data_IF_120938117082
#
_entry.id   IF_120938117082
#
_cell.length_a   1.000
_cell.length_b   1.000
_cell.length_c   1.000
_cell.angle_alpha   90.00
_cell.angle_beta   90.00
_cell.angle_gamma   90.00
#
_symmetry.space_group_name_H-M   'P 1'
#
loop_
_entity.id
_entity.type
_entity.pdbx_description
1 polymer ?
#
# COMPACT_ATOMS: atom_id res chain seq x y z
N UNK A 1 -5.56 12.57 -18.95
CA UNK A 1 -5.28 11.05 -19.91
C UNK A 1 -4.65 10.18 -18.96
N UNK A 2 -4.86 8.64 -18.66
CA UNK A 2 -4.00 7.86 -18.35
C UNK A 2 -3.78 6.94 -19.40
N UNK A 3 -1.88 7.13 -19.44
CA UNK A 3 -1.25 6.60 -20.40
C UNK A 3 -0.08 5.47 -19.71
N UNK A 4 -0.65 4.33 -19.82
CA UNK A 4 0.13 2.82 -19.52
C UNK A 4 1.81 2.54 -20.56
N UNK A 5 1.49 3.67 -21.88
CA UNK A 5 2.55 2.61 -22.80
C UNK A 5 3.37 3.98 -23.10
N UNK A 6 3.06 5.51 -22.44
CA UNK A 6 3.95 6.43 -22.91
C UNK A 6 3.16 6.87 -24.65
N UNK A 7 2.34 6.33 -24.89
CA UNK A 7 2.16 7.06 -26.36
C UNK A 7 1.69 8.15 -26.81
N UNK A 8 1.07 9.19 -25.44
CA UNK A 8 0.39 10.28 -25.44
C UNK A 8 1.36 11.36 -24.86
N UNK A 9 2.29 11.29 -24.36
CA UNK A 9 3.14 12.15 -23.87
C UNK A 9 3.61 13.36 -24.89
N UNK A 10 3.35 13.15 -26.05
CA UNK A 10 3.96 13.99 -27.62
C UNK A 10 2.18 14.92 -27.82
N UNK A 11 1.50 14.77 -27.31
CA UNK A 11 -0.01 15.71 -26.83
C UNK A 11 0.55 17.36 -25.95
N UNK A 12 1.67 16.97 -25.24
CA UNK A 12 2.48 18.36 -24.76
C UNK A 12 3.04 18.80 -25.52
N UNK A 13 3.34 18.72 -26.51
CA UNK A 13 4.14 19.39 -27.34
C UNK A 13 3.70 20.42 -28.63
N UNK A 14 2.29 19.67 -28.79
CA UNK A 14 1.21 20.35 -29.58
C UNK A 14 -0.13 21.35 -28.52
N UNK A 15 -0.49 20.77 -27.66
CA UNK A 15 -1.46 20.99 -27.06
C UNK A 15 -0.98 21.70 -25.54
N UNK A 16 -1.76 22.22 -24.36
CA UNK A 16 -1.57 22.94 -23.57
C UNK A 16 -1.91 21.18 -22.20
N UNK A 17 -1.16 20.06 -22.55
CA UNK A 17 -1.47 19.53 -21.27
C UNK A 17 -0.24 19.33 -20.92
N UNK A 18 -0.16 18.86 -19.60
CA UNK A 18 1.17 18.77 -18.59
C UNK A 18 1.40 17.32 -18.74
N UNK A 19 2.78 17.09 -18.63
CA UNK A 19 3.21 15.67 -19.01
C UNK A 19 3.25 15.45 -17.18
N UNK A 20 2.52 14.12 -16.22
CA UNK A 20 3.20 13.80 -14.83
C UNK A 20 3.41 12.22 -15.11
N UNK A 21 4.41 12.94 -14.78
CA UNK A 21 5.23 11.19 -14.67
C UNK A 21 4.94 10.48 -12.93
N UNK A 22 4.04 9.13 -13.38
CA UNK A 22 3.47 8.50 -12.01
C UNK A 22 4.79 8.12 -11.47
N UNK A 23 5.69 8.44 -11.31
CA UNK A 23 7.31 7.74 -10.61
C UNK A 23 7.44 8.44 -9.14
N UNK A 24 6.10 8.74 -8.88
CA UNK A 24 6.01 9.70 -7.40
C UNK A 24 5.44 8.80 -6.27
N UNK A 25 5.45 9.56 -5.12
CA UNK A 25 4.70 9.30 -3.78
C UNK A 25 3.37 9.53 -4.08
N UNK A 26 2.68 8.48 -3.55
CA UNK A 26 1.21 7.97 -3.06
C UNK A 26 0.73 9.94 -2.84
N UNK A 27 1.25 10.08 -1.81
CA UNK A 27 0.83 11.62 -1.55
C UNK A 27 0.44 12.53 -3.11
N UNK A 28 1.84 12.50 -3.45
CA UNK A 28 2.29 13.24 -4.23
C UNK A 28 1.12 12.89 -5.74
N UNK A 29 1.02 12.12 -5.79
CA UNK A 29 0.00 11.36 -7.00
C UNK A 29 -1.34 12.08 -6.90
N UNK A 30 -2.05 12.43 -5.59
CA UNK A 30 -3.20 12.65 -4.98
C UNK A 30 -3.53 14.09 -4.80
N UNK A 31 -2.25 14.77 -4.33
CA UNK A 31 -1.99 16.44 -4.47
C UNK A 31 -1.74 17.15 -5.62
N UNK A 32 -1.26 16.22 -6.57
CA UNK A 32 -1.30 16.40 -8.00
C UNK A 32 -2.61 16.61 -9.01
N UNK A 33 -3.49 15.34 -8.49
CA UNK A 33 -5.05 15.37 -8.75
C UNK A 33 -5.71 16.21 -8.18
N UNK A 34 -5.56 16.48 -7.31
CA UNK A 34 -6.39 17.57 -6.62
C UNK A 34 -6.41 19.19 -7.58
N UNK A 35 -4.60 19.52 -7.00
CA UNK A 35 -4.44 20.60 -8.28
C UNK A 35 -4.92 20.73 -9.87
N UNK A 36 -5.37 19.44 -10.64
CA UNK A 36 -5.71 19.35 -11.51
C UNK A 36 -6.89 19.55 -11.81
N UNK A 37 -7.89 19.65 -10.34
CA UNK A 37 -9.34 19.92 -10.44
C UNK A 37 -9.24 21.14 -10.01
N UNK A 38 -8.44 22.00 -9.49
CA UNK A 38 -8.65 23.08 -9.19
C UNK A 38 -8.05 24.22 -10.05
N UNK A 39 -7.15 23.61 -10.67
CA UNK A 39 -6.61 24.40 -11.73
C UNK A 39 -7.12 24.35 -13.11
N UNK A 40 -8.05 23.55 -12.99
CA UNK A 40 -8.42 22.68 -14.72
C UNK A 40 -7.48 22.54 -15.73
N UNK A 41 -6.55 22.15 -15.50
CA UNK A 41 -5.03 21.80 -16.61
C UNK A 41 -5.51 20.64 -17.03
N UNK A 42 -5.41 20.61 -18.40
CA UNK A 42 -5.29 19.11 -19.57
C UNK A 42 -4.21 18.67 -18.56
N UNK A 43 -3.84 16.86 -18.81
CA UNK A 43 -2.98 16.50 -17.74
C UNK A 43 -2.44 14.97 -18.53
N UNK A 44 -1.42 14.42 -18.67
CA UNK A 44 -1.44 12.94 -19.23
C UNK A 44 -0.46 12.65 -18.21
N UNK A 45 -1.03 11.25 -17.41
CA UNK A 45 -0.34 10.49 -16.57
C UNK A 45 0.22 9.37 -16.73
N UNK A 46 1.82 9.54 -17.42
CA UNK A 46 2.28 8.89 -18.22
C UNK A 46 2.91 7.51 -17.14
N UNK A 47 2.84 6.31 -17.58
CA UNK A 47 2.83 5.31 -16.57
C UNK A 47 3.95 4.10 -16.53
N UNK A 48 4.32 4.44 -18.23
CA UNK A 48 5.52 3.56 -19.08
C UNK A 48 6.61 2.91 -17.87
N UNK A 49 7.33 3.73 -16.88
CA UNK A 49 8.15 3.36 -16.41
C UNK A 49 7.74 2.51 -15.18
N UNK A 50 6.61 2.10 -14.69
CA UNK A 50 6.12 1.70 -14.30
C UNK A 50 6.05 0.16 -14.03
N UNK A 51 6.22 -0.56 -12.93
CA UNK A 51 5.54 -2.50 -12.73
C UNK A 51 4.37 -2.23 -12.75
N UNK A 52 3.69 -3.30 -13.41
CA UNK A 52 2.42 -3.35 -13.79
C UNK A 52 1.58 -3.04 -12.15
N UNK A 53 1.71 -3.36 -11.25
CA UNK A 53 1.40 -3.71 -9.78
C UNK A 53 1.48 -1.92 -9.31
N UNK A 54 2.50 -1.11 -9.78
CA UNK A 54 2.07 0.24 -9.44
C UNK A 54 1.78 1.18 -10.26
N UNK A 55 1.80 0.66 -11.56
CA UNK A 55 0.56 1.54 -12.62
C UNK A 55 -1.26 1.35 -12.20
N UNK A 56 -1.12 0.48 -11.64
CA UNK A 56 -2.62 0.30 -11.16
C UNK A 56 -3.02 1.02 -9.67
N UNK A 57 -1.95 1.01 -9.06
CA UNK A 57 -1.89 1.50 -7.39
C UNK A 57 -2.15 3.17 -8.03
N UNK A 58 -1.12 3.50 -9.34
CA UNK A 58 -0.71 5.03 -9.40
C UNK A 58 -1.97 5.65 -9.79
N UNK A 59 -2.62 4.70 -11.03
CA UNK A 59 -3.47 5.28 -11.46
C UNK A 59 -5.15 5.12 -10.64
N UNK A 60 -5.12 4.40 -9.66
CA UNK A 60 -6.22 4.65 -8.61
C UNK A 60 -6.04 5.70 -7.57
N UNK A 61 -4.98 5.86 -7.19
CA UNK A 61 -4.90 7.09 -6.37
C UNK A 61 -5.02 8.46 -7.38
N UNK A 62 -4.60 8.60 -8.42
CA UNK A 62 -4.32 9.44 -9.27
C UNK A 62 -6.31 9.90 -9.53
N UNK A 63 -6.97 8.61 -9.94
CA UNK A 63 -8.41 9.06 -10.32
C UNK A 63 -9.28 9.11 -8.91
N UNK A 64 -8.77 8.85 -7.88
CA UNK A 64 -9.22 8.71 -6.60
C UNK A 64 -9.14 10.16 -6.12
N UNK A 65 -8.21 10.94 -6.29
CA UNK A 65 -7.86 12.08 -5.70
C UNK A 65 -8.91 13.44 -7.09
N UNK A 66 -9.09 12.89 -8.14
CA UNK A 66 -9.50 13.64 -9.06
C UNK A 66 -11.01 13.54 -8.45
N UNK A 67 -11.50 12.14 -8.33
CA UNK A 67 -13.00 12.33 -7.30
C UNK A 67 -13.56 12.58 -6.25
N UNK A 68 -12.03 12.55 -5.42
CA UNK A 68 -12.67 13.14 -4.11
C UNK A 68 -12.37 14.56 -3.97
N UNK A 69 -12.32 15.66 -5.20
CA UNK A 69 -12.03 17.18 -5.52
C UNK A 69 -13.38 17.67 -4.90
N UNK A 70 -12.95 18.54 -3.62
CA UNK A 70 -14.42 19.16 -3.34
C UNK A 70 -15.16 19.86 -4.06
N UNK A 71 -16.68 20.08 -3.83
CA UNK A 71 -17.43 20.32 -4.51
C UNK A 71 -17.46 22.31 -5.88
N UNK A 72 -16.54 22.31 -4.37
CA UNK A 72 -16.43 23.63 -5.71
C UNK A 72 -15.75 23.92 -6.68
N UNK A 73 -14.84 22.48 -6.99
CA UNK A 73 -13.70 21.95 -7.94
C UNK A 73 -14.46 21.42 -8.73
N UNK A 74 -15.99 20.62 -8.82
CA UNK A 74 -16.86 19.89 -9.52
C UNK A 74 -17.18 20.13 -11.08
N UNK A 75 -15.83 20.60 -11.87
CA UNK A 75 -16.19 21.28 -12.96
C UNK A 75 -16.20 19.97 -14.67
N UNK A 76 -17.05 20.53 -15.09
CA UNK A 76 -16.88 19.36 -16.72
C UNK A 76 -15.46 18.49 -16.40
N UNK A 77 -15.44 17.38 -16.67
CA UNK A 77 -13.65 16.88 -17.40
C UNK A 77 -14.41 15.45 -17.95
N UNK A 78 -12.91 15.45 -19.06
CA UNK A 78 -12.93 13.91 -20.04
C UNK A 78 -11.80 13.40 -18.94
N UNK A 79 -12.09 12.14 -18.51
CA UNK A 79 -10.97 11.27 -17.91
C UNK A 79 -10.90 9.73 -19.10
N UNK A 80 -9.95 9.97 -19.87
CA UNK A 80 -9.64 9.28 -20.77
C UNK A 80 -8.26 8.29 -20.03
N UNK A 81 -8.84 6.72 -19.75
CA UNK A 81 -7.93 5.84 -19.68
C UNK A 81 -7.95 4.84 -21.08
N UNK A 82 -6.43 4.91 -21.23
CA UNK A 82 -6.02 4.14 -22.02
C UNK A 82 -5.64 2.47 -21.59
N UNK A 83 -6.13 1.44 -22.81
CA UNK A 83 -5.69 -0.06 -22.35
C UNK A 83 -6.65 -0.03 -20.95
N UNK A 84 -8.04 0.32 -21.11
CA UNK A 84 -9.03 -0.15 -19.86
C UNK A 84 -8.70 -1.25 -19.51
N UNK A 85 -8.53 -2.06 -19.88
CA UNK A 85 -8.40 -3.43 -19.56
C UNK A 85 -7.26 -3.97 -18.38
N UNK A 86 -6.30 -3.07 -18.08
CA UNK A 86 -5.35 -3.44 -17.73
C UNK A 86 -5.88 -3.17 -16.24
N UNK A 87 -6.65 -1.30 -16.29
CA UNK A 87 -7.03 -0.93 -14.52
C UNK A 87 -8.76 -2.11 -14.01
N UNK A 88 -9.10 -2.33 -15.64
CA UNK A 88 -10.28 -2.65 -15.00
C UNK A 88 -10.54 -4.47 -15.27
N UNK A 89 -9.73 -5.54 -14.83
CA UNK A 89 -9.93 -6.77 -16.19
C UNK A 89 -11.00 -7.65 -15.20
N UNK A 90 -11.82 -8.62 -16.40
CA UNK A 90 -12.61 -9.50 -16.05
C UNK A 90 -12.60 -10.62 -15.11
N UNK A 91 -11.08 -10.98 -15.32
CA UNK A 91 -10.64 -12.31 -14.37
C UNK A 91 -8.91 -12.00 -13.70
N UNK A 92 -9.15 -13.12 -12.50
CA UNK A 92 -7.98 -12.68 -11.61
C UNK A 92 -6.64 -13.29 -12.53
N UNK A 93 -5.60 -12.51 -12.59
CA UNK A 93 -4.34 -12.88 -13.10
C UNK A 93 -3.52 -12.87 -11.41
N UNK A 94 -2.00 -12.74 -11.66
CA UNK A 94 -0.95 -13.17 -10.79
C UNK A 94 -0.79 -11.75 -10.30
N UNK A 95 -1.29 -10.33 -10.48
CA UNK A 95 -0.71 -9.46 -9.73
C UNK A 95 -1.59 -9.21 -8.29
N UNK A 96 -0.81 -8.62 -7.32
CA UNK A 96 -1.32 -8.54 -6.13
C UNK A 96 -2.52 -8.27 -6.07
N UNK A 97 -3.70 -9.01 -5.16
CA UNK A 97 -5.03 -8.68 -5.30
C UNK A 97 -5.90 -7.33 -4.62
N UNK A 98 -4.47 -6.45 -3.79
CA UNK A 98 -5.11 -5.67 -3.58
C UNK A 98 -4.85 -4.55 -4.59
N UNK A 99 -3.78 -3.89 -4.99
CA UNK A 99 -3.53 -2.58 -6.27
C UNK A 99 -4.60 -3.03 -7.20
N UNK A 100 -5.14 -4.22 -7.54
CA UNK A 100 -6.04 -4.49 -8.48
C UNK A 100 -7.30 -4.42 -8.37
N UNK A 101 -7.42 -4.40 -6.62
CA UNK A 101 -9.22 -4.26 -6.53
C UNK A 101 -9.37 -2.47 -6.19
N UNK A 102 -8.01 -1.71 -5.98
CA UNK A 102 -7.90 -0.52 -5.58
C UNK A 102 -8.38 0.03 -7.22
N UNK A 103 -7.82 -0.50 -8.39
CA UNK A 103 -7.64 0.61 -9.62
C UNK A 103 -9.16 -0.07 -10.20
N UNK A 104 -9.73 -1.42 -9.97
CA UNK A 104 -11.22 -1.35 -10.87
C UNK A 104 -12.14 -0.55 -9.35
N UNK A 105 -12.06 -0.70 -8.26
CA UNK A 105 -12.76 0.41 -7.48
C UNK A 105 -12.98 1.67 -8.41
N UNK A 106 -11.75 2.57 -8.49
CA UNK A 106 -11.39 3.85 -9.16
C UNK A 106 -11.86 4.04 -10.28
N UNK A 107 -11.93 2.73 -10.99
CA UNK A 107 -12.51 3.08 -12.69
C UNK A 107 -14.07 2.71 -12.44
N UNK A 108 -14.72 1.91 -11.70
CA UNK A 108 -15.97 1.77 -11.25
C UNK A 108 -16.26 3.59 -10.67
N UNK A 109 -16.02 3.80 -10.12
CA UNK A 109 -16.40 5.03 -9.38
C UNK A 109 -16.20 5.89 -10.38
N UNK A 110 -15.45 6.13 -11.07
CA UNK A 110 -15.02 7.19 -12.68
C UNK A 110 -16.43 6.85 -12.88
N UNK A 111 -16.54 5.40 -13.45
CA UNK A 111 -17.93 4.86 -14.44
C UNK A 111 -19.27 5.74 -13.94
N UNK A 112 -19.38 4.85 -13.07
CA UNK A 112 -20.76 4.84 -12.52
C UNK A 112 -21.33 6.40 -11.62
N UNK A 113 -19.90 7.08 -11.16
CA UNK A 113 -20.50 7.83 -9.92
C UNK A 113 -19.78 9.28 -10.44
N UNK A 114 -18.85 9.30 -11.39
CA UNK A 114 -17.83 10.16 -12.09
C UNK A 114 -18.98 11.49 -12.46
N UNK A 115 -20.15 11.28 -13.29
CA UNK A 115 -21.23 11.83 -14.15
C UNK A 115 -21.72 12.88 -12.89
N UNK A 116 -22.00 12.91 -11.52
CA UNK A 116 -22.21 13.56 -10.13
C UNK A 116 -21.39 14.45 -9.79
N UNK A 117 -19.84 14.09 -10.26
CA UNK A 117 -18.55 14.88 -9.85
C UNK A 117 -18.07 15.83 -11.20
N UNK A 118 -19.16 15.55 -11.89
CA UNK A 118 -18.24 16.13 -12.88
C UNK A 118 -17.22 15.96 -13.98
N UNK A 119 -17.02 14.65 -13.69
CA UNK A 119 -16.04 13.52 -14.32
C UNK A 119 -16.99 12.52 -15.42
N UNK A 120 -16.50 12.82 -16.80
CA UNK A 120 -16.57 12.01 -17.29
C UNK A 120 -15.49 10.72 -18.15
N UNK A 121 -15.68 9.56 -17.77
CA UNK A 121 -14.52 8.48 -18.35
C UNK A 121 -15.14 8.14 -20.00
N UNK A 122 -13.81 8.31 -20.48
CA UNK A 122 -13.76 7.39 -21.81
C UNK A 122 -12.77 6.56 -21.60
N UNK A 123 -12.97 5.35 -21.59
CA UNK A 123 -12.26 3.83 -21.58
C UNK A 123 -11.99 3.45 -23.30
N UNK A 124 -11.02 3.41 -23.92
CA UNK A 124 -10.10 2.90 -24.63
C UNK A 124 -9.71 1.57 -24.39
N UNK A 125 -9.72 0.23 -25.64
CA UNK A 125 -9.15 -1.21 -25.37
C UNK A 125 -9.05 -1.79 -26.32
N UNK A 126 -8.12 -2.30 -26.79
CA UNK A 126 -8.21 -3.38 -27.87
C UNK A 126 -9.11 -4.60 -27.47
N UNK A 127 -9.37 -5.11 -26.45
CA UNK A 127 -9.27 -6.02 -25.41
C UNK A 127 -10.95 -6.40 -24.70
N UNK A 128 -11.88 -5.84 -25.91
CA UNK A 128 -13.02 -5.60 -24.97
C UNK A 128 -13.72 -6.54 -24.18
N UNK A 129 -13.56 -7.94 -24.33
CA UNK A 129 -13.84 -9.10 -23.70
C UNK A 129 -13.12 -9.26 -22.41
N UNK A 130 -12.00 -9.10 -22.29
CA UNK A 130 -11.30 -8.70 -20.82
C UNK A 130 -11.56 -7.69 -20.21
N UNK A 131 -12.42 -6.56 -20.37
CA UNK A 131 -12.83 -5.12 -19.86
C UNK A 131 -13.82 -5.96 -18.99
N UNK A 132 -13.77 -5.64 -17.10
CA UNK A 132 -14.81 -5.92 -16.50
C UNK A 132 -16.23 -5.32 -16.77
N UNK A 133 -17.20 -6.45 -16.65
CA UNK A 133 -18.48 -6.31 -17.02
C UNK A 133 -19.44 -4.73 -16.43
N UNK A 134 -19.01 -4.58 -15.39
CA UNK A 134 -19.44 -3.38 -14.71
C UNK A 134 -18.98 -2.41 -15.20
N UNK A 135 -17.98 -2.08 -15.74
CA UNK A 135 -17.23 -0.82 -16.20
C UNK A 135 -17.48 -0.98 -17.79
N UNK A 136 -18.14 -1.76 -18.22
CA UNK A 136 -18.09 -1.74 -19.52
C UNK A 136 -19.71 -1.21 -19.93
N UNK A 137 -20.51 -1.88 -19.11
CA UNK A 137 -22.18 -1.24 -19.34
C UNK A 137 -22.40 0.21 -18.51
N UNK A 138 -21.83 1.02 -17.62
CA UNK A 138 -21.59 2.20 -17.76
C UNK A 138 -21.51 3.01 -18.84
N UNK A 139 -20.92 2.68 -19.78
CA UNK A 139 -20.49 3.28 -20.68
C UNK A 139 -22.17 3.58 -21.88
N UNK A 140 -22.14 4.71 -22.25
CA UNK A 140 -23.18 5.32 -22.90
C UNK A 140 -23.36 5.50 -24.08
N UNK A 141 -21.90 5.99 -24.51
CA UNK A 141 -21.28 6.23 -25.79
C UNK A 141 -20.46 5.52 -26.87
N UNK A 142 -20.46 4.68 -27.61
CA UNK A 142 -19.66 3.64 -28.02
C UNK A 142 -19.28 3.81 -29.20
N UNK A 143 -17.83 3.83 -29.55
CA UNK A 143 -17.05 3.65 -31.05
C UNK A 143 -15.99 2.48 -31.47
N UNK A 144 -16.73 1.90 -31.54
CA UNK A 144 -16.28 0.36 -32.29
C UNK A 144 -15.40 0.27 -33.65
N UNK A 145 -14.27 -0.05 -33.42
CA UNK A 145 -13.67 0.06 -34.69
C UNK A 145 -13.41 -1.38 -34.92
N UNK A 146 -12.30 -1.61 -35.50
CA UNK A 146 -11.96 -3.20 -36.46
C UNK A 146 -11.40 -4.06 -34.93
N UNK A 147 -12.61 -4.67 -34.81
CA UNK A 147 -12.55 -6.51 -34.09
C UNK A 147 -12.85 -7.84 -35.19
N UNK A 148 -11.29 -8.44 -34.85
CA UNK A 148 -11.40 -9.90 -35.45
C UNK A 148 -11.87 -10.64 -34.65
N UNK A 149 -11.81 -10.89 -33.28
CA UNK A 149 -12.41 -12.13 -32.51
C UNK A 149 -13.48 -11.98 -31.92
N UNK A 150 -14.14 -13.16 -32.28
CA UNK A 150 -15.62 -13.41 -31.88
C UNK A 150 -16.03 -12.96 -30.59
N UNK A 151 -15.28 -13.05 -29.33
CA UNK A 151 -15.69 -12.83 -28.20
C UNK A 151 -15.55 -12.03 -27.89
N UNK A 152 -15.38 -10.43 -28.33
CA UNK A 152 -14.69 -9.28 -28.57
C UNK A 152 -16.28 -8.69 -29.19
N UNK A 153 -16.56 -9.33 -30.70
CA UNK A 153 -17.55 -8.75 -31.45
C UNK A 153 -18.91 -9.27 -30.62
N UNK A 154 -18.85 -10.27 -29.78
CA UNK A 154 -20.19 -10.69 -29.15
C UNK A 154 -20.51 -10.01 -28.27
N UNK A 155 -19.16 -9.40 -27.22
CA UNK A 155 -19.43 -8.41 -26.19
C UNK A 155 -19.62 -6.50 -26.91
N UNK A 156 -19.52 -6.76 -28.15
CA UNK A 156 -19.85 -5.33 -29.08
C UNK A 156 -21.28 -5.73 -29.03
N UNK A 157 -21.80 -6.82 -29.91
CA UNK A 157 -23.44 -6.54 -30.17
C UNK A 157 -24.00 -6.71 -28.97
N UNK A 158 -23.43 -7.45 -27.56
CA UNK A 158 -24.36 -7.27 -26.05
C UNK A 158 -24.90 -5.72 -25.65
N UNK A 159 -23.27 -5.19 -26.14
CA UNK A 159 -23.23 -3.82 -25.68
C UNK A 159 -24.19 -2.76 -26.49
N UNK A 160 -24.43 -2.75 -27.89
CA UNK A 160 -24.90 -1.99 -28.77
C UNK A 160 -25.95 -2.21 -29.29
N UNK A 161 -27.17 -3.53 -28.37
CA UNK A 161 -27.87 -4.56 -28.75
C UNK A 161 -28.18 -4.31 -29.79
N UNK A 162 -27.23 -4.88 -30.76
CA UNK A 162 -27.45 -5.60 -32.29
C UNK A 162 -27.38 -6.86 -31.86
N UNK A 163 -27.97 -7.52 -32.95
CA UNK A 163 -27.94 -9.14 -33.41
C UNK A 163 -26.22 -9.76 -33.83
N UNK A 164 -25.60 -10.47 -33.11
CA UNK A 164 -24.62 -11.31 -33.28
C UNK A 164 -23.65 -11.37 -34.80
N UNK A 165 -25.02 -11.87 -35.79
CA UNK A 165 -24.51 -11.43 -37.53
C UNK A 165 -24.25 -10.16 -37.86
N UNK A 166 -25.28 -8.51 -37.28
CA UNK A 166 -24.96 -7.64 -37.53
C UNK A 166 -23.46 -7.21 -37.06
N UNK A 167 -22.80 -8.01 -35.90
CA UNK A 167 -21.46 -7.35 -35.55
C UNK A 167 -20.41 -7.99 -36.24
N UNK A 168 -20.52 -9.22 -37.16
CA UNK A 168 -19.38 -9.37 -38.16
C UNK A 168 -19.07 -8.32 -39.02
N UNK A 169 -19.60 -7.36 -39.33
CA UNK A 169 -19.34 -5.71 -40.08
C UNK A 169 -18.02 -5.62 -39.39
N UNK A 170 -17.75 -5.64 -38.07
CA UNK A 170 -17.01 -4.87 -37.74
C UNK A 170 -15.77 -5.35 -37.62
N UNK A 171 -15.91 -6.69 -38.40
CA UNK A 171 -14.47 -7.40 -39.22
C UNK A 171 -13.81 -6.77 -39.93
N UNK A 172 -14.59 -6.48 -41.20
CA UNK A 172 -14.17 -5.90 -42.41
C UNK A 172 -14.17 -4.33 -42.24
N UNK A 173 -14.15 -3.70 -40.82
CA UNK A 173 -14.11 -2.13 -40.81
C UNK A 173 -12.44 -1.41 -41.49
N UNK A 174 -12.44 -0.68 -42.20
CA UNK A 174 -11.24 -0.22 -42.79
C UNK A 174 -10.50 0.83 -41.19
N UNK A 175 -8.77 0.64 -41.56
CA UNK A 175 -8.54 1.63 -40.46
C UNK A 175 -8.69 3.19 -39.97
N UNK A 176 -9.14 3.66 -38.85
CA UNK A 176 -9.68 4.89 -38.64
C UNK A 176 -11.01 4.54 -39.16
N UNK A 177 -11.67 3.93 -39.64
CA UNK A 177 -13.63 3.78 -39.64
C UNK A 177 -13.76 3.11 -38.59
N UNK A 178 -14.63 3.54 -37.61
CA UNK A 178 -15.66 2.82 -36.57
C UNK A 178 -17.37 3.02 -36.91
N UNK A 179 -17.95 2.10 -35.87
CA UNK A 179 -19.28 2.34 -35.48
C UNK A 179 -19.72 3.05 -34.78
N UNK A 180 -19.93 4.50 -34.74
CA UNK A 180 -21.05 5.66 -33.28
C UNK A 180 -22.09 4.82 -32.85
N UNK A 181 -22.32 5.09 -31.91
CA UNK A 181 -23.55 5.09 -30.93
C UNK A 181 -23.65 5.62 -29.66
N UNK A 182 -24.88 6.32 -29.42
CA UNK A 182 -25.04 6.69 -27.89
C UNK A 182 -25.30 8.55 -28.56
N UNK A 183 -25.86 8.77 -26.98
CA UNK A 183 -26.77 10.14 -27.18
C UNK A 183 -25.57 11.39 -27.40
N UNK A 184 -24.20 11.17 -27.02
CA UNK A 184 -23.46 12.32 -27.60
C UNK A 184 -23.00 12.14 -29.39
N UNK A 185 -23.49 11.35 -30.12
CA UNK A 185 -23.05 10.52 -30.93
C UNK A 185 -24.05 10.79 -32.13
N UNK A 186 -24.87 9.55 -31.89
CA UNK A 186 -25.98 8.74 -32.81
C UNK A 186 -26.86 8.50 -31.74
N UNK A 187 -28.18 9.08 -32.56
CA UNK A 187 -29.22 7.89 -31.88
C UNK A 187 -29.39 6.52 -32.94
N UNK A 188 -28.94 6.23 -33.76
CA UNK A 188 -28.83 5.09 -34.56
C UNK A 188 -27.30 4.67 -34.84
N UNK A 189 -26.89 3.41 -35.25
CA UNK A 189 -25.47 3.05 -35.36
C UNK A 189 -25.07 4.08 -36.36
N UNK A 190 -24.17 4.75 -36.76
CA UNK A 190 -23.56 5.52 -37.53
C UNK A 190 -22.33 4.85 -38.26
N UNK A 191 -21.73 4.96 -39.08
CA UNK A 191 -20.33 5.27 -39.48
C UNK A 191 -19.49 6.12 -39.28
N UNK A 192 -18.54 6.22 -39.10
CA UNK A 192 -17.59 7.32 -38.78
C UNK A 192 -16.25 7.49 -39.06
N UNK A 193 -15.37 8.08 -40.11
CA UNK A 193 -14.26 8.15 -40.33
C UNK A 193 -13.84 9.07 -39.29
N UNK A 194 -12.44 8.61 -38.49
CA UNK A 194 -11.51 9.20 -37.85
C UNK A 194 -10.36 10.23 -38.67
N UNK A 195 -10.10 11.47 -38.62
CA UNK A 195 -9.05 12.27 -39.42
C UNK A 195 -7.83 11.85 -39.07
N UNK A 196 -6.63 12.56 -39.30
CA UNK A 196 -5.51 12.65 -39.58
C UNK A 196 -5.25 13.01 -37.92
N UNK A 197 -4.00 12.30 -37.55
CA UNK A 197 -3.37 12.32 -36.43
C UNK A 197 -2.34 13.40 -36.16
N UNK A 198 -2.45 14.51 -35.52
CA UNK A 198 -1.50 15.61 -35.37
C UNK A 198 -0.41 15.09 -34.85
N UNK A 199 -0.43 14.33 -33.46
CA UNK A 199 1.08 14.20 -33.01
C UNK A 199 1.43 12.51 -32.96
N UNK A 200 2.64 12.93 -32.95
CA UNK A 200 2.93 10.93 -33.19
C UNK A 200 3.68 10.09 -31.88
N UNK A 201 2.90 9.15 -31.29
CA UNK A 201 3.65 8.20 -30.46
C UNK A 201 5.26 8.32 -30.64
N UNK A 202 5.64 8.57 -29.35
CA UNK A 202 7.36 7.80 -29.30
C UNK A 202 7.70 6.89 -29.49
N UNK A 203 7.15 5.58 -29.56
CA UNK A 203 6.78 4.31 -29.66
C UNK A 203 6.86 3.98 -31.54
N UNK A 204 8.00 3.88 -31.84
CA UNK A 204 8.39 3.69 -32.81
C UNK A 204 7.50 1.67 -33.24
N UNK A 205 6.41 1.50 -33.68
CA UNK A 205 5.89 0.65 -34.25
C UNK A 205 6.83 -0.05 -34.88
N UNK A 206 7.80 -0.99 -34.98
CA UNK A 206 9.14 -1.31 -34.84
C UNK A 206 8.41 -2.12 -36.72
N UNK A 207 9.15 -1.41 -37.87
CA UNK A 207 8.91 -1.78 -39.23
C UNK A 207 9.30 -3.39 -39.38
N UNK A 208 8.34 -4.06 -39.83
CA UNK A 208 9.03 -5.48 -40.24
C UNK A 208 10.03 -5.13 -41.35
N UNK A 209 11.37 -5.27 -40.78
CA UNK A 209 12.72 -5.38 -41.83
C UNK A 209 12.75 -6.89 -41.75
N UNK A 210 13.68 -7.18 -43.55
CA UNK A 210 13.61 -8.52 -42.92
C UNK A 210 14.60 -8.86 -42.65
N UNK A 211 14.91 -9.73 -41.95
CA UNK A 211 16.67 -10.27 -41.01
C UNK A 211 17.86 -9.83 -42.28
N UNK A 212 18.87 -9.35 -41.52
CA UNK A 212 19.94 -9.84 -42.02
C UNK A 212 20.16 -10.88 -42.98
N UNK A 213 20.80 -11.43 -43.93
CA UNK A 213 20.92 -12.39 -44.55
C UNK A 213 22.48 -12.57 -43.77
N UNK A 214 22.41 -14.02 -43.42
CA UNK A 214 23.57 -14.30 -42.52
C UNK A 214 24.36 -14.98 -43.19
N UNK A 215 26.09 -14.83 -42.98
CA UNK A 215 26.38 -15.78 -43.93
C UNK A 215 27.09 -17.16 -42.68
N UNK A 216 27.89 -18.08 -43.72
CA UNK A 216 27.96 -19.22 -42.68
C UNK A 216 28.70 -18.73 -41.92
N UNK A 217 29.77 -17.76 -41.67
CA UNK A 217 30.78 -17.34 -40.32
C UNK A 217 29.86 -16.89 -39.26
N UNK A 218 28.99 -16.07 -39.80
CA UNK A 218 28.29 -15.19 -38.78
C UNK A 218 27.40 -16.17 -37.89
N UNK A 219 26.75 -17.54 -38.68
CA UNK A 219 26.20 -18.50 -38.10
C UNK A 219 27.22 -19.22 -36.96
N UNK A 220 28.28 -19.46 -37.67
CA UNK A 220 29.47 -20.12 -36.49
C UNK A 220 29.69 -19.00 -35.44
N UNK A 221 29.73 -17.79 -35.42
CA UNK A 221 30.06 -16.71 -34.24
C UNK A 221 29.00 -16.52 -33.52
N UNK A 222 27.57 -16.95 -33.98
CA UNK A 222 26.38 -16.69 -33.04
C UNK A 222 26.50 -18.10 -31.92
N UNK A 223 27.02 -19.43 -32.57
CA UNK A 223 26.92 -20.52 -32.08
C UNK A 223 28.09 -21.25 -31.67
N UNK A 224 29.71 -19.79 -31.94
CA UNK A 224 30.02 -20.08 -30.82
C UNK A 224 30.18 -20.14 -29.16
N UNK A 225 30.62 -21.04 -28.76
CA UNK A 225 30.51 -20.42 -27.10
C UNK A 225 31.19 -19.47 -26.57
N UNK A 226 29.99 -18.59 -26.14
CA UNK A 226 30.10 -17.38 -26.07
C UNK A 226 31.77 -17.18 -25.11
N UNK A 227 32.47 -16.45 -25.36
CA UNK A 227 33.77 -16.59 -24.20
C UNK A 227 33.14 -16.05 -22.61
N UNK A 228 33.93 -16.79 -21.94
CA UNK A 228 33.54 -16.96 -20.63
C UNK A 228 33.90 -15.35 -20.30
N UNK A 229 33.69 -14.05 -20.68
CA UNK A 229 33.37 -12.94 -19.95
C UNK A 229 33.15 -13.20 -18.61
N UNK A 230 34.39 -12.51 -17.90
CA UNK A 230 34.01 -12.53 -16.51
C UNK A 230 32.59 -12.39 -15.73
N UNK A 231 32.59 -13.07 -14.68
CA UNK A 231 31.19 -13.17 -14.28
C UNK A 231 29.57 -12.33 -15.09
N UNK A 232 29.23 -12.71 -15.76
CA UNK A 232 28.32 -11.63 -16.37
C UNK A 232 27.94 -10.91 -15.20
N UNK A 233 28.22 -9.42 -15.07
CA UNK A 233 27.74 -8.65 -14.08
C UNK A 233 26.43 -8.75 -14.56
N UNK A 234 25.26 -9.18 -14.09
CA UNK A 234 23.83 -9.15 -13.67
C UNK A 234 24.06 -7.64 -13.53
N UNK A 235 23.62 -6.40 -14.49
CA UNK A 235 22.99 -5.08 -14.30
C UNK A 235 22.72 -6.01 -12.60
N UNK A 236 23.25 -5.47 -11.73
CA UNK A 236 22.54 -5.30 -10.39
C UNK A 236 22.34 -3.99 -10.41
N UNK A 237 20.70 -3.96 -11.09
CA UNK A 237 19.73 -2.40 -10.41
C UNK A 237 21.07 -1.37 -9.32
N UNK A 238 21.56 -0.56 -10.07
CA UNK A 238 22.20 0.02 -9.09
C UNK A 238 21.71 -0.18 -7.12
N UNK A 239 22.51 -0.45 -6.29
CA UNK A 239 21.19 -0.92 -5.28
C UNK A 239 20.90 0.56 -5.25
N UNK A 240 20.26 0.58 -4.47
CA UNK A 240 19.15 1.87 -3.51
C UNK A 240 20.02 2.90 -3.28
N UNK A 241 21.17 3.64 -3.74
CA UNK A 241 21.77 4.32 -2.87
C UNK A 241 22.09 4.48 -1.81
N UNK A 242 23.11 3.97 -0.78
CA UNK A 242 23.35 3.03 0.19
C UNK A 242 22.52 4.41 1.07
N UNK A 243 21.53 3.23 1.58
CA UNK A 243 20.66 4.26 2.80
C UNK A 243 22.04 4.46 4.21
N UNK A 244 21.62 5.56 4.70
CA UNK A 244 22.58 5.64 5.88
C UNK A 244 23.05 4.71 6.54
N UNK A 245 22.13 3.52 6.82
CA UNK A 245 22.29 2.53 7.27
C UNK A 245 23.38 1.51 6.64
N UNK A 246 23.35 1.18 5.63
CA UNK A 246 24.01 0.20 4.72
C UNK A 246 25.26 1.46 4.48
N UNK A 247 25.65 2.24 5.02
CA UNK A 247 26.93 2.84 4.65
C UNK A 247 27.32 2.42 6.67
N UNK A 248 26.28 2.51 7.32
CA UNK A 248 26.91 1.65 8.96
C UNK A 248 26.54 0.30 8.89
N UNK A 249 26.33 -0.38 8.37
CA UNK A 249 26.43 -1.94 7.92
C UNK A 249 27.68 -2.16 7.35
N UNK A 250 28.09 -0.92 6.82
CA UNK A 250 29.73 -1.41 5.79
C UNK A 250 30.97 -1.15 6.73
N UNK A 251 30.58 -0.45 7.52
CA UNK A 251 31.32 0.19 8.69
C UNK A 251 31.09 -1.10 10.32
N UNK A 252 29.82 -1.13 10.05
CA UNK A 252 30.04 -2.32 11.53
C UNK A 252 30.55 -3.72 10.91
N UNK A 253 30.56 -4.31 9.03
CA UNK A 253 31.58 -5.43 9.10
C UNK A 253 32.99 -5.17 8.78
N UNK A 254 33.61 -3.85 8.41
CA UNK A 254 34.57 -3.20 8.59
C UNK A 254 35.60 -3.80 10.04
N UNK A 255 34.34 -3.00 11.21
CA UNK A 255 34.55 -3.19 12.55
C UNK A 255 34.82 -4.58 13.27
N UNK A 256 33.63 -5.13 12.49
CA UNK A 256 33.97 -6.69 13.10
C UNK A 256 34.85 -7.66 12.54
N UNK A 257 35.27 -6.95 11.40
CA UNK A 257 36.10 -8.06 10.60
C UNK A 257 37.43 -7.54 11.55
N UNK A 258 37.93 -6.12 12.09
CA UNK A 258 39.05 -5.65 13.13
C UNK A 258 38.60 -6.06 14.24
N UNK A 259 37.42 -6.57 14.78
CA UNK A 259 37.31 -7.35 15.80
C UNK A 259 37.57 -8.54 16.31
N UNK A 260 37.83 -9.04 14.81
CA UNK A 260 38.36 -10.51 15.09
C UNK A 260 39.78 -10.91 14.88
N UNK A 261 40.74 -10.03 15.26
CA UNK A 261 41.67 -10.26 15.38
C UNK A 261 41.92 -9.26 17.47
N UNK A 262 42.12 -10.71 17.96
CA UNK A 262 42.66 -10.66 19.99
C UNK A 262 40.95 -10.38 20.13
N UNK A 263 41.28 -10.86 21.02
CA UNK A 263 39.91 -11.21 22.42
C UNK A 263 40.69 -10.39 23.87
N UNK A 264 40.16 -9.83 24.13
CA UNK A 264 39.87 -10.60 25.91
C UNK A 264 38.35 -10.93 26.36
N UNK A 265 38.64 -11.86 26.89
CA UNK A 265 37.52 -12.59 27.91
C UNK A 265 37.01 -10.93 28.74
N UNK A 266 35.81 -10.43 28.04
CA UNK A 266 35.15 -9.29 29.30
C UNK A 266 34.20 -10.40 30.16
N UNK A 267 33.62 -10.43 31.52
CA UNK A 267 32.93 -11.25 32.13
C UNK A 267 31.75 -11.30 31.55
N UNK A 268 31.08 -12.56 31.24
CA UNK A 268 29.78 -12.52 31.14
C UNK A 268 28.73 -12.49 31.83
N UNK A 269 28.51 -10.68 31.47
CA UNK A 269 26.85 -10.59 32.35
C UNK A 269 26.22 -11.37 32.18
N UNK A 270 25.47 -11.48 33.41
CA UNK A 270 24.34 -12.79 33.62
C UNK A 270 23.35 -12.34 32.30
N UNK A 271 22.56 -13.65 31.68
CA UNK A 271 21.25 -13.21 31.18
C UNK A 271 20.46 -12.35 31.35
N UNK A 272 19.89 -12.58 32.76
CA UNK A 272 19.23 -11.70 33.01
C UNK A 272 19.53 -10.65 33.66
N UNK A 273 20.20 -10.19 33.81
CA UNK A 273 21.12 -8.28 33.91
C UNK A 273 21.28 -8.04 32.87
N UNK A 274 21.43 -8.50 31.27
CA UNK A 274 21.34 -8.55 30.25
C UNK A 274 19.66 -7.61 30.05
N UNK A 275 18.84 -9.14 30.08
CA UNK A 275 17.48 -8.74 29.68
C UNK A 275 17.07 -7.24 30.21
N UNK A 276 17.26 -6.81 31.79
CA UNK A 276 16.68 -5.83 32.31
C UNK A 276 17.78 -4.80 31.88
N UNK A 277 18.90 -4.82 31.08
CA UNK A 277 19.16 -3.56 30.35
C UNK A 277 18.74 -3.47 29.16
N UNK A 278 18.38 -4.31 28.28
CA UNK A 278 17.55 -4.34 27.13
C UNK A 278 15.89 -3.24 27.56
N UNK A 279 15.38 -4.38 28.34
CA UNK A 279 13.80 -3.62 28.94
C UNK A 279 14.33 -2.21 28.87
N UNK A 280 15.56 -1.76 30.12
CA UNK A 280 15.33 -0.63 30.32
C UNK A 280 15.53 0.40 29.42
N UNK A 281 16.75 -0.02 28.41
CA UNK A 281 16.71 0.98 26.97
C UNK A 281 15.11 1.28 26.58
N UNK A 282 14.70 0.03 25.98
CA UNK A 282 13.35 0.23 25.35
C UNK A 282 12.43 0.78 26.23
N UNK A 283 12.45 0.98 27.58
CA UNK A 283 11.30 1.86 28.65
C UNK A 283 12.11 3.53 28.58
N UNK A 284 12.90 4.12 28.44
CA UNK A 284 13.92 4.82 28.22
C UNK A 284 13.57 5.66 27.20
N UNK A 285 13.61 4.49 26.09
CA UNK A 285 13.05 5.64 24.38
C UNK A 285 11.25 5.22 24.36
N UNK A 286 10.58 4.42 25.30
CA UNK A 286 9.23 5.25 24.93
C UNK A 286 8.95 6.03 26.26
N UNK A 287 9.94 6.35 27.07
CA UNK A 287 9.45 7.40 28.04
C UNK A 287 10.22 8.80 27.28
N UNK A 288 11.15 8.46 26.24
CA UNK A 288 11.59 10.35 25.75
C UNK A 288 10.48 10.12 24.50
N UNK A 289 10.07 9.38 23.68
CA UNK A 289 8.50 9.54 22.55
C UNK A 289 7.74 10.65 22.40
N UNK A 290 7.85 11.48 21.63
CA UNK A 290 6.87 12.61 21.42
C UNK A 290 6.10 12.87 20.74
N UNK A 291 5.89 11.17 19.83
CA UNK A 291 4.69 11.38 18.82
C UNK A 291 4.98 9.92 18.40
N UNK A 292 3.92 9.48 17.39
CA UNK A 292 4.13 7.73 17.25
C UNK A 292 5.28 7.49 15.67
N UNK A 293 6.12 6.89 16.45
CA UNK A 293 6.93 6.55 15.00
C UNK A 293 6.96 4.56 14.75
N UNK A 294 7.41 4.57 13.64
CA UNK A 294 6.79 3.27 12.73
C UNK A 294 8.37 2.55 13.71
N UNK A 295 7.33 0.89 14.26
CA UNK A 295 8.40 0.17 14.88
C UNK A 295 9.21 -0.44 14.02
N UNK A 296 9.77 -0.52 12.94
CA UNK A 296 11.00 -0.45 12.44
C UNK A 296 11.93 0.70 12.75
N UNK A 297 11.28 1.87 12.53
CA UNK A 297 12.57 2.91 13.64
C UNK A 297 13.01 3.06 14.55
N UNK A 298 11.91 2.54 15.78
CA UNK A 298 11.91 2.16 17.07
C UNK A 298 13.17 1.00 16.80
N UNK A 299 12.67 0.14 16.60
CA UNK A 299 14.16 -1.26 16.20
C UNK A 299 15.12 -0.70 16.12
N UNK A 300 15.58 0.21 15.05
CA UNK A 300 16.56 0.74 14.72
C UNK A 300 17.15 1.38 15.63
N UNK A 301 16.71 2.88 16.44
CA UNK A 301 16.59 3.63 17.30
C UNK A 301 17.11 2.29 18.26
N UNK A 302 16.93 1.65 18.94
CA UNK A 302 17.24 0.33 20.05
C UNK A 302 18.52 -0.35 19.48
N UNK A 303 18.67 -1.08 18.19
CA UNK A 303 20.06 -1.17 18.16
C UNK A 303 20.93 -0.23 18.13
N UNK A 304 21.03 0.68 17.95
CA UNK A 304 21.52 1.79 18.11
C UNK A 304 22.20 2.17 19.65
N UNK A 305 21.42 1.94 20.51
CA UNK A 305 21.29 2.53 21.39
C UNK A 305 21.85 1.02 22.53
N UNK A 306 21.50 -0.13 22.00
CA UNK A 306 22.00 -1.75 22.48
C UNK A 306 23.67 -1.36 22.12
N UNK A 307 23.92 -0.90 20.37
CA UNK A 307 25.50 -0.83 20.54
C UNK A 307 26.03 0.23 21.86
N UNK A 308 25.75 1.21 21.70
CA UNK A 308 25.93 2.36 22.83
C UNK A 308 26.72 1.96 24.23
N UNK A 309 25.32 1.41 24.56
CA UNK A 309 25.58 0.53 25.70
C UNK A 309 26.69 -0.64 26.00
N UNK A 310 27.14 -0.98 24.78
CA UNK A 310 28.26 -2.30 24.76
C UNK A 310 28.12 -3.21 25.50
N UNK A 311 26.45 -3.94 25.38
CA UNK A 311 25.92 -4.94 26.34
C UNK A 311 26.67 -6.70 25.15
N UNK A 312 27.15 -7.17 26.04
CA UNK A 312 27.74 -8.85 25.74
C UNK A 312 26.10 -9.67 25.03
N UNK A 313 26.68 -10.11 24.06
CA UNK A 313 26.22 -10.85 23.41
C UNK A 313 25.71 -10.69 22.04
N UNK A 314 25.00 -11.96 21.16
CA UNK A 314 23.86 -11.24 20.16
C UNK A 314 22.84 -10.54 20.54
N UNK A 315 22.49 -9.57 19.29
CA UNK A 315 21.58 -8.51 18.93
C UNK A 315 20.32 -9.64 19.27
N UNK A 316 19.26 -8.57 20.46
CA UNK A 316 17.66 -9.63 20.69
C UNK A 316 17.19 -8.92 18.98
N UNK A 317 16.47 -10.17 19.01
CA UNK A 317 15.43 -10.18 17.65
C UNK A 317 14.14 -9.58 17.92
N UNK A 318 13.31 -9.26 16.65
CA UNK A 318 12.38 -8.20 16.20
C UNK A 318 11.10 -8.80 17.33
N UNK A 319 11.13 -9.82 17.34
CA UNK A 319 9.79 -10.50 18.51
C UNK A 319 10.38 -10.30 19.96
N UNK A 320 11.56 -10.00 20.36
CA UNK A 320 11.68 -10.16 22.27
C UNK A 320 11.64 -8.30 22.22
N UNK A 321 11.97 -7.70 20.86
CA UNK A 321 11.88 -6.10 21.45
C UNK A 321 10.38 -5.99 21.58
N UNK A 322 9.74 -6.67 20.04
CA UNK A 322 8.07 -6.19 20.27
C UNK A 322 7.39 -6.48 21.87
N UNK A 323 7.62 -7.37 22.31
CA UNK A 323 7.35 -7.70 23.70
C UNK A 323 7.61 -6.81 24.84
N UNK A 324 9.12 -5.89 24.98
CA UNK A 324 9.22 -5.26 25.84
C UNK A 324 8.58 -3.84 25.32
N UNK A 325 8.91 -3.61 24.01
CA UNK A 325 7.82 -2.58 23.48
C UNK A 325 6.30 -2.23 23.98
N UNK A 326 5.54 -3.47 24.53
CA UNK A 326 4.29 -3.32 24.71
C UNK A 326 4.44 -3.55 26.36
N UNK A 327 4.72 -3.69 26.43
CA UNK A 327 5.70 -3.72 28.25
C UNK A 327 5.91 -2.30 28.83
N UNK A 328 6.47 -1.69 27.70
CA UNK A 328 7.37 0.31 28.10
C UNK A 328 5.99 0.78 27.66
N UNK A 329 4.88 0.27 26.69
CA UNK A 329 3.64 1.22 26.42
C UNK A 329 2.66 0.91 27.44
N UNK A 330 2.66 -0.56 27.98
CA UNK A 330 1.91 -0.20 29.28
C UNK A 330 2.31 0.43 30.54
N UNK A 331 3.29 0.95 30.94
CA UNK A 331 3.92 1.65 31.84
C UNK A 331 4.38 0.39 32.88
N UNK A 332 4.80 -0.70 32.56
CA UNK A 332 5.37 -1.93 33.36
C UNK A 332 6.98 -1.64 33.16
N UNK A 333 7.73 -1.16 34.71
CA UNK A 333 8.26 -0.96 34.78
C UNK A 333 10.02 -2.28 34.34
N UNK A 334 11.18 -2.22 33.94
CA UNK A 334 11.65 -3.36 33.61
C UNK A 334 12.15 -4.62 34.94
N UNK A 335 11.91 -3.82 35.96
CA UNK A 335 11.89 -4.56 37.53
C UNK A 335 10.50 -5.63 37.70
N UNK A 336 9.67 -4.78 37.54
CA UNK A 336 8.53 -5.44 37.47
C UNK A 336 8.34 -6.88 36.59
N UNK A 337 8.83 -6.16 35.25
CA UNK A 337 8.95 -6.93 33.99
C UNK A 337 9.39 -8.72 33.97
N UNK A 338 10.73 -7.99 35.13
CA UNK A 338 11.66 -9.68 35.55
C UNK A 338 10.89 -10.74 36.12
N UNK A 339 9.65 -9.68 36.99
CA UNK A 339 9.03 -11.31 38.15
C UNK A 339 8.70 -12.24 37.22
N UNK A 340 8.36 -13.09 38.26
CA UNK A 340 7.76 -14.96 37.97
C UNK A 340 6.11 -14.48 37.94
N UNK A 341 5.57 -12.92 38.48
CA UNK A 341 4.44 -12.99 38.47
C UNK A 341 4.00 -12.16 36.89
N UNK A 342 4.96 -11.76 36.27
CA UNK A 342 4.92 -10.84 34.72
C UNK A 342 5.31 -11.99 34.06
N UNK A 343 6.25 -12.86 33.87
CA UNK A 343 6.49 -14.01 33.90
C UNK A 343 5.57 -14.87 32.88
N UNK A 344 4.56 -15.04 33.89
CA UNK A 344 3.10 -15.53 33.98
C UNK A 344 1.86 -14.41 32.23
N UNK A 345 2.11 -13.24 32.50
CA UNK A 345 1.51 -12.60 31.32
C UNK A 345 2.31 -12.76 30.12
N UNK A 346 3.37 -12.68 30.38
CA UNK A 346 4.35 -13.21 29.13
C UNK A 346 3.40 -13.71 28.41
N UNK A 347 3.81 -15.22 29.46
CA UNK A 347 3.22 -16.57 28.36
C UNK A 347 2.26 -16.29 27.81
N UNK A 348 0.77 -15.79 28.69
CA UNK A 348 -0.33 -15.56 28.02
C UNK A 348 -0.46 -15.33 27.00
N UNK A 349 0.14 -13.89 27.12
CA UNK A 349 0.33 -12.95 25.68
C UNK A 349 0.61 -13.61 24.71
N UNK A 350 1.34 -14.56 24.65
CA UNK A 350 2.15 -15.47 23.47
C UNK A 350 0.67 -16.24 22.47
N UNK A 351 0.03 -16.26 23.37
CA UNK A 351 -1.61 -16.79 22.40
C UNK A 351 -2.45 -15.75 22.48
N UNK A 352 -2.14 -14.83 22.72
CA UNK A 352 -3.10 -13.23 22.41
C UNK A 352 -2.59 -12.75 20.99
N UNK A 353 -3.74 -12.66 19.97
CA UNK A 353 -2.94 -12.06 18.55
C UNK A 353 -2.57 -11.16 18.30
N UNK A 354 -1.38 -10.90 17.91
CA UNK A 354 -0.54 -9.71 17.67
C UNK A 354 -0.94 -8.58 17.68
N UNK A 355 -1.75 -8.24 17.34
CA UNK A 355 -2.80 -6.56 17.52
C UNK A 355 -3.29 -6.48 18.46
N UNK A 356 -3.85 -7.29 19.67
CA UNK A 356 -4.63 -7.21 20.37
C UNK A 356 -3.64 -7.23 21.77
N UNK A 357 -2.47 -7.89 21.99
CA UNK A 357 -1.33 -8.21 22.44
C UNK A 357 -1.13 -7.37 23.75
N UNK A 358 -0.59 -5.53 23.08
CA UNK A 358 -0.57 -4.67 23.88
C UNK A 358 -1.39 -4.12 24.81
N UNK A 359 -2.74 -4.39 24.08
CA UNK A 359 -4.00 -4.19 24.79
C UNK A 359 -4.14 -4.86 25.90
N UNK A 360 -3.85 -6.57 25.77
CA UNK A 360 -4.04 -7.34 27.11
C UNK A 360 -3.26 -7.20 28.18
N UNK A 361 -1.72 -6.73 27.59
CA UNK A 361 -1.17 -6.37 28.51
C UNK A 361 -1.41 -5.15 29.28
N UNK A 362 -1.53 -4.34 28.61
CA UNK A 362 -2.23 -3.11 29.38
C UNK A 362 -3.32 -3.63 30.83
N UNK A 363 -4.27 -4.58 30.63
CA UNK A 363 -5.07 -4.75 31.44
C UNK A 363 -4.33 -5.26 32.55
N UNK A 364 -3.68 -6.24 31.95
CA UNK A 364 -2.81 -6.80 32.68
C UNK A 364 -2.18 -6.53 33.93
N UNK A 365 -1.32 -5.51 33.31
CA UNK A 365 -0.58 -4.42 34.17
C UNK A 365 -1.64 -3.45 35.35
N UNK A 366 -2.93 -3.53 34.93
CA UNK A 366 -3.74 -2.95 36.06
C UNK A 366 -4.19 -3.80 37.16
N UNK A 367 -4.47 -5.22 36.46
CA UNK A 367 -4.78 -6.24 37.58
C UNK A 367 -3.38 -6.58 38.24
N UNK A 368 -2.79 -6.79 38.17
CA UNK A 368 -1.50 -6.98 38.70
C UNK A 368 -1.51 -5.56 40.00
N UNK A 369 -1.34 -4.35 39.56
CA UNK A 369 -0.91 -3.58 40.66
C UNK A 369 -2.61 -3.02 41.46
N UNK A 370 -3.51 -3.64 41.31
CA UNK A 370 -4.90 -3.67 42.00
C UNK A 370 -5.49 -2.14 41.28
N UNK A 371 -5.08 -1.65 40.40
CA UNK A 371 -5.69 -0.18 40.03
C UNK A 371 -7.11 -0.42 39.14
N UNK A 372 -7.78 0.50 38.86
CA UNK A 372 -8.74 0.62 38.06
C UNK A 372 -8.99 -0.06 36.82
N UNK A 373 -9.78 -0.10 36.50
CA UNK A 373 -10.09 -0.67 35.08
C UNK A 373 -9.48 0.38 33.97
N UNK A 374 -8.64 0.22 33.41
CA UNK A 374 -8.13 1.52 32.10
C UNK A 374 -9.33 2.10 31.28
N UNK A 375 -9.29 2.72 30.99
CA UNK A 375 -10.30 3.81 29.97
C UNK A 375 -10.52 3.99 28.77
N UNK A 376 -11.19 3.81 27.89
CA UNK A 376 -11.27 3.61 26.81
C UNK A 376 -10.01 4.50 26.12
N UNK A 377 -10.00 5.76 26.55
CA UNK A 377 -8.90 6.22 26.02
C UNK A 377 -7.31 6.00 26.26
N UNK A 378 -7.02 5.12 27.27
CA UNK A 378 -6.08 4.15 27.81
C UNK A 378 -5.85 3.11 26.37
N UNK A 379 -6.90 2.71 25.88
CA UNK A 379 -6.66 1.79 25.10
C UNK A 379 -6.87 2.03 23.99
N UNK A 380 -7.15 3.17 23.53
CA UNK A 380 -6.88 4.05 21.98
C UNK A 380 -5.56 4.56 22.22
N UNK A 381 -4.86 4.89 23.20
CA UNK A 381 -3.43 5.21 22.81
C UNK A 381 -2.43 3.93 22.58
N UNK A 382 -2.82 3.07 23.45
CA UNK A 382 -2.06 1.48 23.63
C UNK A 382 -2.55 0.89 21.63
N UNK A 383 -3.38 1.24 21.09
CA UNK A 383 -3.83 0.88 19.82
C UNK A 383 -2.85 1.76 18.54
N UNK A 384 -2.65 2.73 19.29
CA UNK A 384 -2.23 4.22 18.24
C UNK A 384 -2.89 4.80 17.60
N UNK A 385 -4.33 5.11 18.54
CA UNK A 385 -5.75 5.29 17.78
C UNK A 385 -6.19 6.72 18.80
N UNK A 386 -7.02 7.48 18.08
CA UNK A 386 -7.70 8.43 19.05
C UNK A 386 -8.86 8.26 18.90
N UNK A 387 -9.69 7.22 18.58
CA UNK A 387 -11.10 6.85 18.02
C UNK A 387 -11.45 5.81 18.97
N UNK A 388 -12.22 6.56 19.88
CA UNK A 388 -12.92 5.43 21.32
C UNK A 388 -13.43 4.38 20.78
N UNK A 389 -14.52 4.49 19.40
CA UNK A 389 -15.13 3.36 19.13
C UNK A 389 -14.23 2.44 18.83
N UNK A 390 -12.85 2.36 17.77
CA UNK A 390 -11.97 1.64 17.54
C UNK A 390 -11.80 0.52 18.84
N UNK A 391 -11.19 1.39 20.19
CA UNK A 391 -10.95 0.77 21.49
C UNK A 391 -11.80 -0.05 21.34
N UNK A 392 -13.03 0.12 21.80
CA UNK A 392 -13.79 -0.63 22.18
C UNK A 392 -14.23 -1.69 21.15
N UNK A 393 -13.70 -2.23 20.06
CA UNK A 393 -14.25 -2.86 18.94
C UNK A 393 -12.93 -3.56 19.34
N UNK A 394 -11.80 -3.36 19.50
CA UNK A 394 -10.43 -4.30 20.36
C UNK A 394 -10.81 -4.18 21.30
N UNK A 395 -11.67 -4.22 22.36
CA UNK A 395 -11.73 -4.32 24.07
C UNK A 395 -12.65 -6.13 23.33
N UNK A 396 -14.09 -5.76 22.56
CA UNK A 396 -14.79 -6.53 21.83
C UNK A 396 -14.24 -8.04 21.60
N UNK A 397 -12.71 -7.94 20.30
CA UNK A 397 -12.18 -8.95 20.12
C UNK A 397 -11.61 -9.55 21.28
N UNK A 398 -10.86 -9.16 21.90
CA UNK A 398 -9.99 -9.18 23.13
C UNK A 398 -11.12 -9.98 23.90
N UNK A 399 -12.27 -9.82 24.45
CA UNK A 399 -13.11 -10.44 25.26
C UNK A 399 -13.96 -11.94 24.95
N UNK A 400 -13.81 -11.51 23.19
CA UNK A 400 -14.53 -13.19 22.90
C UNK A 400 -13.31 -13.75 22.02
N UNK A 401 -12.13 -13.50 22.23
CA UNK A 401 -10.96 -14.58 22.50
C UNK A 401 -10.86 -15.19 23.30
N UNK A 402 -11.50 -14.79 24.81
CA UNK A 402 -11.53 -14.82 26.36
C UNK A 402 -10.32 -14.64 26.79
N UNK A 403 -9.52 -13.44 26.57
CA UNK A 403 -8.22 -13.60 27.29
C UNK A 403 -8.80 -12.50 28.18
N UNK A 404 -10.11 -11.85 28.37
CA UNK A 404 -10.45 -10.91 29.50
C UNK A 404 -11.82 -10.78 28.90
N UNK A 405 -12.51 -11.58 30.86
CA UNK A 405 -14.01 -10.82 30.74
C UNK A 405 -14.20 -9.33 30.97
N UNK A 406 -14.83 -8.49 30.32
CA UNK A 406 -15.66 -7.37 30.94
C UNK A 406 -16.68 -7.48 31.71
N UNK A 407 -16.81 -6.85 33.34
CA UNK A 407 -18.37 -6.80 33.99
C UNK A 407 -18.24 -4.97 34.23
N UNK A 408 -19.86 -5.07 34.08
CA UNK A 408 -20.06 -3.68 34.56
C UNK A 408 -20.76 -3.68 35.86
N UNK A 409 -20.26 -2.61 36.97
CA UNK A 409 -20.82 -2.09 37.99
C UNK A 409 -21.78 -1.75 37.51
N UNK A 410 -23.43 -1.53 38.80
CA UNK A 410 -24.68 -1.11 38.57
C UNK A 410 -23.95 -0.14 38.65
N UNK A 411 -22.77 0.87 38.61
CA UNK A 411 -22.52 2.47 38.71
C UNK A 411 -22.01 2.63 37.31
N UNK A 412 -21.77 1.82 36.30
CA UNK A 412 -21.51 1.48 34.67
C UNK A 412 -19.96 1.60 34.84
N UNK A 413 -19.34 1.56 35.88
CA UNK A 413 -17.48 1.04 36.48
C UNK A 413 -17.54 -0.21 35.61
N UNK A 414 -15.95 -0.49 34.67
CA UNK A 414 -15.96 -1.73 34.25
C UNK A 414 -14.68 -2.29 35.23
N UNK A 415 -14.78 -3.50 35.61
CA UNK A 415 -13.79 -4.64 35.67
C UNK A 415 -13.62 -5.54 34.88
N UNK A 416 -12.66 -5.23 34.81
CA UNK A 416 -12.08 -6.55 33.81
C UNK A 416 -11.52 -7.76 34.63
N UNK A 417 -11.68 -8.93 34.23
CA UNK A 417 -11.32 -10.14 34.93
C UNK A 417 -9.86 -11.08 33.56
N UNK A 418 -9.06 -11.36 34.06
CA UNK A 418 -8.34 -12.01 32.91
C UNK A 418 -7.98 -13.21 33.41
N UNK A 419 -8.90 -14.50 32.95
CA UNK A 419 -9.01 -15.89 33.32
C UNK A 419 -7.89 -16.69 33.54
N UNK A 420 -6.90 -16.38 32.18
CA UNK A 420 -5.72 -17.18 32.73
C UNK A 420 -4.86 -17.10 33.73
N UNK A 421 -5.08 -15.72 34.27
CA UNK A 421 -4.11 -15.13 35.02
C UNK A 421 -4.95 -15.29 36.75
N UNK A 422 -5.68 -15.38 36.87
CA UNK A 422 -6.82 -15.31 38.18
C UNK A 422 -6.97 -13.80 38.87
N UNK A 423 -6.44 -12.68 37.67
CA UNK A 423 -6.53 -11.65 38.26
C UNK A 423 -7.70 -10.87 37.76
N UNK A 424 -8.03 -9.96 38.65
CA UNK A 424 -9.13 -8.52 38.22
C UNK A 424 -8.42 -7.41 38.70
N UNK A 425 -9.11 -6.03 37.80
CA UNK A 425 -8.47 -5.11 38.33
C UNK A 425 -9.84 -4.55 39.32
N UNK A 426 -9.48 -3.05 39.66
CA UNK A 426 -10.73 -2.55 40.37
C UNK A 426 -11.56 -2.11 39.46
N UNK A 427 -12.74 -1.54 39.49
CA UNK A 427 -13.92 -0.75 39.04
C UNK A 427 -13.12 0.57 38.73
N UNK A 428 -13.27 0.65 37.47
CA UNK A 428 -12.76 1.69 36.78
C UNK A 428 -13.64 2.46 35.88
N UNK A 429 -13.70 4.24 35.38
CA UNK A 429 -14.54 4.49 34.68
C UNK A 429 -14.38 4.50 33.31
N UNK A 430 -14.72 3.62 32.19
CA UNK A 430 -14.66 3.53 30.73
C UNK A 430 -14.38 5.10 30.06
N UNK A 431 -15.36 6.09 30.59
CA UNK A 431 -14.99 7.09 29.76
C UNK A 431 -14.25 8.30 30.63
N UNK A 432 -13.75 7.79 31.82
CA UNK A 432 -12.63 8.74 32.40
C UNK A 432 -10.79 9.44 31.19
N UNK A 433 -10.40 10.44 31.26
CA UNK A 433 -9.58 10.56 30.93
C UNK A 433 -8.18 9.75 30.91
N UNK A 434 -7.27 9.53 30.03
CA UNK A 434 -6.79 8.39 29.81
C UNK A 434 -5.03 8.83 31.05
N UNK A 435 -4.73 8.02 31.67
CA UNK A 435 -3.66 7.90 32.75
C UNK A 435 -2.48 8.89 32.24
N UNK A 436 -2.13 9.82 32.91
CA UNK A 436 -1.20 10.12 33.18
C UNK A 436 0.23 9.25 33.59
N UNK A 437 1.08 8.61 32.68
CA UNK A 437 1.99 8.08 33.14
C UNK A 437 1.91 6.99 31.58
N UNK A 438 0.94 7.12 30.36
CA UNK A 438 1.03 6.01 29.12
C UNK A 438 1.07 7.52 27.81
N UNK A 439 2.42 8.36 28.36
CA UNK A 439 3.14 9.05 27.44
C UNK A 439 2.35 10.39 27.38
N UNK A 440 2.45 11.23 28.25
CA UNK A 440 2.15 12.73 28.19
C UNK A 440 3.45 13.21 27.28
N UNK A 441 2.77 13.75 25.99
CA UNK A 441 2.81 15.36 25.53
C UNK A 441 3.02 15.47 23.99
N UNK A 442 1.57 15.28 23.95
CA UNK A 442 0.97 15.60 22.16
C UNK A 442 -0.35 16.64 22.38
N UNK A 443 0.36 17.68 23.28
CA UNK A 443 0.12 19.02 22.83
C UNK A 443 1.03 19.64 22.53
N UNK A 444 0.66 20.49 22.09
CA UNK A 444 2.38 21.16 21.40
C UNK A 444 2.28 21.36 19.64
#
# INVERSE_FOLDING_TARGET
MIDPEGDFVSLADKFQHIVVDANRSEADLDCIAARVRERRVSVVLNLEYLEQSLQLRAAAIFLDGLFEAPRANWYPALVIVDEAQLFAPMASGDVPDEARRMSLNAMVNLMCRGRKRGLAGIIATQRLAKLAKNVAAEASNFLMGRTMLDIDMARAADLLGMERRQAEMFRDLPRGSFVGLGPAIARRAVQIKVGSVETASRGVTPRLLPPPDMSDADSEEILAPAPVSAPRIVERRPPPAPSTSDIFDEIAEAENAAASAEEPLVPAMPAEERDLRCRQIVHDMVSDETGSRPEGALFQDFQIRWRIQRLPGALPGLNEFRSWLEDARAGVTPEEAATEAWQRVTDVARAVPSDLRGVFVLFAQAAMRGEPCPSDLDVARMCGTRSVGRARNRLQQLDRHGAIVLRNTMKGERIAVLPDLGWETLAGDPAAPARSGTLERLAG
#
